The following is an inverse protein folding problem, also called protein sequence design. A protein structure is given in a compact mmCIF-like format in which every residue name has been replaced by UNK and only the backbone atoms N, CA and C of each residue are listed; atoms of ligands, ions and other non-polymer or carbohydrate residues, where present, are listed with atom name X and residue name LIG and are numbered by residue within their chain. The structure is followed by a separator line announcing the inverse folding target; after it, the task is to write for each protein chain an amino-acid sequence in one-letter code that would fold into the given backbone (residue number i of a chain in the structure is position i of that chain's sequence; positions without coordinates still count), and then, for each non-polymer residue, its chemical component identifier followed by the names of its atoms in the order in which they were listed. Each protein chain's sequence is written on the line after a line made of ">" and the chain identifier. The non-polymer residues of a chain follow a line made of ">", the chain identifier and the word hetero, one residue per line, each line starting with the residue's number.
data_IF_347064584025
#
_entry.id   IF_347064584025
#
_cell.length_a   1.000
_cell.length_b   1.000
_cell.length_c   1.000
_cell.angle_alpha   90.00
_cell.angle_beta   90.00
_cell.angle_gamma   90.00
#
_symmetry.space_group_name_H-M   'P 1'
#
loop_
_entity.id
_entity.type
_entity.pdbx_description
1 polymer ?
#
# COMPACT_ATOMS: atom_id res chain seq x y z
N UNK A 1 2.71 5.02 -23.29
CA UNK A 1 1.75 4.72 -21.70
C UNK A 1 2.20 6.44 -21.28
N UNK A 2 1.30 6.55 -20.46
CA UNK A 2 0.77 7.66 -19.82
C UNK A 2 1.14 7.20 -18.23
N UNK A 3 1.43 8.65 -17.35
CA UNK A 3 1.88 8.75 -16.48
C UNK A 3 0.45 7.35 -15.17
N UNK A 4 -0.56 8.34 -15.83
CA UNK A 4 -2.26 7.71 -15.17
C UNK A 4 -2.05 5.86 -15.34
N UNK A 5 -1.52 5.39 -16.15
CA UNK A 5 -1.16 3.90 -16.91
C UNK A 5 -0.24 3.54 -16.03
N UNK A 6 0.35 3.95 -15.91
CA UNK A 6 1.72 3.76 -14.77
C UNK A 6 1.26 3.71 -13.32
N UNK A 7 0.59 4.76 -13.10
CA UNK A 7 -0.16 4.76 -11.52
C UNK A 7 -0.98 3.58 -11.10
N UNK A 8 -2.04 3.56 -12.12
CA UNK A 8 -2.92 2.82 -12.18
C UNK A 8 -2.45 1.18 -11.86
N UNK A 9 -1.56 0.61 -12.53
CA UNK A 9 -0.90 -0.71 -12.54
C UNK A 9 -0.17 -0.57 -11.62
N UNK A 10 0.33 0.12 -11.06
CA UNK A 10 1.29 -0.16 -10.18
C UNK A 10 0.69 -0.11 -8.43
N UNK A 11 -0.50 1.00 -8.64
CA UNK A 11 -1.49 0.62 -7.35
C UNK A 11 -1.86 -0.60 -7.48
N UNK A 12 -2.40 -1.05 -8.23
CA UNK A 12 -2.82 -2.60 -8.51
C UNK A 12 -2.29 -4.04 -7.95
N UNK A 13 -0.69 -3.34 -8.52
CA UNK A 13 0.13 -4.50 -8.33
C UNK A 13 0.68 -4.18 -6.84
N UNK A 14 0.90 -3.27 -6.20
CA UNK A 14 0.94 -2.95 -4.87
C UNK A 14 -0.13 -4.06 -3.85
N UNK A 15 -1.22 -3.68 -4.03
CA UNK A 15 -2.53 -3.61 -3.96
C UNK A 15 -2.10 -5.19 -3.38
N UNK A 16 -2.21 -6.19 -4.94
CA UNK A 16 -2.07 -7.26 -4.77
C UNK A 16 -1.21 -8.12 -3.72
N UNK A 17 0.16 -7.58 -3.96
CA UNK A 17 1.02 -7.61 -3.04
C UNK A 17 0.63 -7.73 -1.77
N UNK A 18 0.38 -7.09 -1.37
CA UNK A 18 0.09 -6.66 -0.30
C UNK A 18 -1.13 -7.45 0.56
N UNK A 19 -1.76 -7.96 -0.05
CA UNK A 19 -3.24 -8.60 0.10
C UNK A 19 -2.15 -9.95 0.56
N UNK A 20 -1.26 -10.53 -0.87
CA UNK A 20 -1.11 -11.23 -0.76
C UNK A 20 -0.04 -12.30 0.39
N UNK A 21 1.41 -11.26 0.34
CA UNK A 21 1.57 -11.54 1.64
C UNK A 21 1.15 -11.23 3.16
N UNK A 22 -0.06 -10.35 3.03
CA UNK A 22 -0.37 -10.52 4.57
C UNK A 22 -1.14 -11.84 4.41
N UNK A 23 -1.90 -12.44 3.53
CA UNK A 23 -2.65 -13.58 3.43
C UNK A 23 -1.85 -14.67 4.09
N UNK A 24 -0.59 -14.87 3.35
CA UNK A 24 1.01 -15.77 3.69
C UNK A 24 1.21 -15.58 5.24
N UNK A 25 0.67 -14.37 5.80
CA UNK A 25 1.14 -13.87 7.03
C UNK A 25 2.82 -13.27 7.05
N UNK A 26 3.70 -13.15 5.96
CA UNK A 26 4.77 -12.19 6.37
C UNK A 26 4.59 -10.98 7.17
N UNK A 27 3.41 -10.32 6.77
CA UNK A 27 3.11 -9.66 7.87
C UNK A 27 1.97 -9.38 8.43
N UNK A 28 0.94 -8.58 9.38
CA UNK A 28 -0.23 -8.49 9.47
C UNK A 28 -0.76 -7.15 9.66
N UNK A 29 -2.11 -7.05 8.69
CA UNK A 29 -2.68 -5.79 8.67
C UNK A 29 -3.30 -5.42 9.89
N UNK A 30 -3.31 -4.03 10.40
CA UNK A 30 -3.81 -3.68 11.67
C UNK A 30 -5.28 -3.07 11.33
N UNK A 31 -6.30 -3.63 11.61
CA UNK A 31 -7.58 -2.77 11.60
C UNK A 31 -7.50 -1.30 12.34
N UNK A 32 -7.91 -0.44 11.58
CA UNK A 32 -8.14 0.70 12.53
C UNK A 32 -9.61 0.94 12.90
N UNK A 33 -10.46 0.40 12.32
CA UNK A 33 -11.82 0.80 12.13
C UNK A 33 -12.60 1.04 11.17
N UNK A 34 -14.01 1.32 10.68
CA UNK A 34 -14.64 1.43 9.89
C UNK A 34 -13.66 1.06 7.86
N UNK A 35 -13.64 -0.23 8.36
CA UNK A 35 -12.92 -0.80 6.90
C UNK A 35 -11.37 -0.26 6.39
N UNK A 36 -10.91 0.51 7.46
CA UNK A 36 -9.41 1.40 7.41
C UNK A 36 -8.23 -0.24 8.06
N UNK A 37 -7.47 -0.41 7.45
CA UNK A 37 -6.36 -1.17 7.59
C UNK A 37 -5.49 -0.18 7.77
N UNK A 38 -3.96 -0.80 8.12
CA UNK A 38 -2.89 -0.53 8.02
C UNK A 38 -1.81 -1.35 8.56
N UNK A 39 -0.58 -1.49 7.33
CA UNK A 39 0.59 -2.03 7.30
C UNK A 39 1.90 -1.68 7.66
N UNK A 40 2.43 -1.70 8.80
CA UNK A 40 4.05 -1.27 9.47
C UNK A 40 4.86 -1.93 9.15
N UNK A 41 5.98 -1.79 8.05
CA UNK A 41 6.77 -1.97 7.50
C UNK A 41 8.44 -1.16 7.97
N UNK A 42 9.30 -2.11 8.29
CA UNK A 42 10.66 -0.96 8.18
C UNK A 42 10.77 0.11 7.19
N UNK A 43 10.72 1.26 7.95
CA UNK A 43 10.70 2.74 7.07
C UNK A 43 9.73 3.09 6.35
N UNK A 44 8.64 2.15 6.67
CA UNK A 44 6.84 2.57 5.69
C UNK A 44 5.83 1.84 6.48
N UNK A 45 5.09 2.85 6.51
CA UNK A 45 3.30 2.72 6.64
C UNK A 45 2.62 3.16 5.52
N UNK A 46 1.74 1.88 5.01
CA UNK A 46 0.74 1.62 4.25
C UNK A 46 -0.55 1.67 4.87
N UNK A 47 -1.21 2.64 4.27
CA UNK A 47 -2.54 2.79 4.52
C UNK A 47 -3.84 2.79 3.25
N UNK A 48 -4.48 1.93 3.91
CA UNK A 48 -5.50 1.69 2.98
C UNK A 48 -7.12 1.34 2.98
N UNK A 49 -8.35 1.39 2.45
CA UNK A 49 -9.27 0.36 2.75
C UNK A 49 -9.28 -0.41 2.01
N UNK A 50 -10.13 -2.12 2.31
CA UNK A 50 -10.02 -3.29 2.81
C UNK A 50 -11.02 -3.94 3.18
N UNK A 51 -11.93 -5.15 2.97
CA UNK A 51 -12.51 -5.85 2.69
C UNK A 51 -11.93 -7.27 3.48
N UNK A 52 -12.11 -8.16 4.44
CA UNK A 52 -11.76 -9.25 4.71
C UNK A 52 -12.74 -10.18 4.36
N UNK A 53 -11.98 -10.97 3.42
CA UNK A 53 -12.97 -12.21 2.54
C UNK A 53 -13.01 -13.64 3.81
N UNK A 54 -14.08 -14.15 3.56
CA UNK A 54 -14.19 -15.44 4.44
C UNK A 54 -13.06 -16.51 4.53
N UNK A 55 -11.74 -16.07 3.37
CA UNK A 55 -10.60 -17.03 3.87
C UNK A 55 -9.99 -16.46 4.30
N UNK A 56 -10.10 -15.08 5.24
CA UNK A 56 -8.69 -14.13 5.42
C UNK A 56 -8.25 -13.26 5.11
N UNK A 57 -7.99 -13.84 3.46
CA UNK A 57 -7.81 -12.89 2.41
C UNK A 57 -7.91 -11.43 1.96
N UNK A 58 -7.61 -10.30 2.44
CA UNK A 58 -7.85 -8.85 1.89
C UNK A 58 -8.08 -8.50 0.81
N UNK A 59 -9.39 -7.59 0.39
CA UNK A 59 -9.85 -6.60 -0.71
C UNK A 59 -9.41 -5.94 -0.66
N UNK A 60 -7.81 -5.35 -1.27
CA UNK A 60 -7.93 -3.77 -0.99
C UNK A 60 -8.22 -3.04 -2.22
N UNK A 61 -8.75 -2.09 -2.04
CA UNK A 61 -8.60 -0.92 -2.90
C UNK A 61 -7.85 0.15 -3.16
N UNK A 62 -7.24 -0.56 -4.20
CA UNK A 62 -5.69 0.36 -5.18
C UNK A 62 -5.94 1.47 -5.35
N UNK A 63 -7.44 2.28 -4.98
CA UNK A 63 -7.30 3.60 -5.07
C UNK A 63 -7.25 4.38 -3.79
N UNK A 64 -7.41 4.00 -2.93
CA UNK A 64 -7.14 4.24 -1.60
C UNK A 64 -5.35 3.91 -0.96
N UNK A 65 -4.95 3.03 -1.44
CA UNK A 65 -3.17 3.44 -1.00
C UNK A 65 -3.22 4.18 -0.75
N UNK A 66 -2.00 4.72 0.43
CA UNK A 66 -1.17 5.93 0.51
C UNK A 66 0.22 4.92 1.53
N UNK A 67 0.79 5.31 1.14
CA UNK A 67 2.27 5.17 1.46
C UNK A 67 2.56 6.37 2.06
N UNK A 68 3.34 6.30 3.79
CA UNK A 68 3.79 7.41 4.16
C UNK A 68 5.73 6.30 4.65
N UNK A 69 6.29 7.00 4.02
CA UNK A 69 7.56 6.90 4.56
C UNK A 69 8.01 7.54 6.29
N UNK A 70 8.60 7.04 7.01
CA UNK A 70 9.20 7.29 8.48
C UNK A 70 10.05 8.34 8.22
N UNK A 71 10.19 9.19 8.93
CA UNK A 71 11.12 10.38 8.96
C UNK A 71 10.77 11.55 7.65
N UNK A 72 9.56 11.39 6.60
CA UNK A 72 9.18 12.36 5.97
C UNK A 72 8.00 12.78 6.36
N UNK A 73 7.93 14.32 7.19
CA UNK A 73 6.35 14.91 7.44
C UNK A 73 6.34 15.07 6.47
N UNK A 74 5.06 14.83 6.10
CA UNK A 74 4.19 15.10 4.95
C UNK A 74 3.70 16.93 4.67
N UNK A 75 4.72 17.54 3.58
CA UNK A 75 4.23 18.49 3.11
C UNK A 75 4.13 18.01 1.94
N UNK A 76 2.68 17.94 1.42
CA UNK A 76 2.27 17.15 0.41
C UNK A 76 3.23 16.06 -0.82
N UNK A 77 2.92 15.08 -0.76
CA UNK A 77 3.72 14.66 -1.91
C UNK A 77 3.03 12.99 -2.22
N UNK A 78 2.25 12.55 -3.31
CA UNK A 78 1.60 11.68 -3.94
C UNK A 78 2.33 10.21 -3.69
N UNK A 79 1.43 9.13 -3.49
CA UNK A 79 1.58 7.90 -3.66
C UNK A 79 2.57 7.75 -4.64
N UNK A 80 3.02 8.36 -5.64
CA UNK A 80 3.96 8.25 -6.65
C UNK A 80 5.00 8.42 -6.31
N UNK A 81 6.02 9.28 -5.19
CA UNK A 81 6.91 9.05 -4.69
C UNK A 81 7.52 7.95 -3.94
N UNK A 82 6.74 6.85 -3.07
CA UNK A 82 7.35 5.46 -2.49
C UNK A 82 7.57 4.51 -3.57
N UNK A 83 7.14 4.59 -4.86
CA UNK A 83 7.15 4.10 -6.46
C UNK A 83 8.76 4.57 -6.60
N UNK A 84 8.78 5.44 -7.19
CA UNK A 84 10.17 6.10 -7.52
C UNK A 84 11.40 5.80 -6.44
N UNK A 85 11.52 6.01 -5.31
CA UNK A 85 12.10 5.40 -4.15
C UNK A 85 13.19 4.26 -4.58
N UNK A 86 12.40 3.24 -4.93
CA UNK A 86 13.37 1.88 -5.28
C UNK A 86 14.01 1.84 -6.75
N UNK A 87 13.88 3.22 -7.56
CA UNK A 87 14.42 3.42 -8.32
C UNK A 87 15.70 3.62 -8.99
N UNK A 88 16.48 4.61 -8.47
CA UNK A 88 17.11 5.36 -7.74
C UNK A 88 18.65 4.55 -7.53
N UNK A 89 18.83 3.93 -7.85
CA UNK A 89 20.50 2.99 -7.26
C UNK A 89 20.92 2.42 -8.59
N UNK A 90 20.96 2.94 -9.96
CA UNK A 90 22.30 2.14 -10.85
C UNK A 90 22.49 3.62 -11.85
#
# INVERSE_FOLDING_TARGET
>A
MNHKDWDFVNRRLVAKMLSEMEYEQVFHAESQGDDHYCINLPGAQWRFIAERGIWGWLWIDAQTLRAALHGRTSTGADAADAAKAGAVNE
#
